data_IF_726992989462
#
_entry.id   IF_726992989462
#
_cell.length_a   1.000
_cell.length_b   1.000
_cell.length_c   1.000
_cell.angle_alpha   90.00
_cell.angle_beta   90.00
_cell.angle_gamma   90.00
#
_symmetry.space_group_name_H-M   'P 1'
#
loop_
_entity.id
_entity.type
_entity.pdbx_description
1 polymer ?
#
# COMPACT_ATOMS: atom_id res chain seq x y z
N UNK A 1 -6.36 5.48 7.58
CA UNK A 1 -5.73 4.74 7.88
C UNK A 1 -4.16 5.13 7.86
N UNK A 2 -3.19 4.84 8.82
CA UNK A 2 -2.06 4.71 8.03
C UNK A 2 -1.21 3.51 8.46
N UNK A 3 -0.13 2.89 7.47
CA UNK A 3 -0.57 1.86 7.01
C UNK A 3 1.69 2.01 7.24
N UNK A 4 2.23 1.45 8.18
CA UNK A 4 3.18 1.72 8.76
C UNK A 4 4.40 0.53 7.75
N UNK A 5 4.72 0.59 7.35
CA UNK A 5 5.98 -0.51 6.26
C UNK A 5 7.79 0.06 6.86
N UNK A 6 8.25 -1.01 7.15
CA UNK A 6 9.64 -0.62 7.61
C UNK A 6 10.36 0.99 7.96
N UNK A 7 8.86 1.11 9.32
CA UNK A 7 8.89 2.66 10.14
C UNK A 7 8.28 3.54 9.66
N UNK A 8 8.39 3.19 7.89
CA UNK A 8 7.30 4.53 7.06
C UNK A 8 6.29 4.57 7.08
N UNK A 9 5.32 5.62 7.34
CA UNK A 9 4.04 5.62 7.42
C UNK A 9 3.49 6.09 6.25
N UNK A 10 2.41 5.51 5.48
CA UNK A 10 1.66 5.52 4.17
C UNK A 10 0.39 5.22 4.46
N UNK A 11 -0.27 6.97 3.70
CA UNK A 11 -1.96 7.01 4.01
C UNK A 11 -2.58 5.91 2.80
N UNK A 12 -3.08 5.71 3.78
CA UNK A 12 -3.76 4.41 2.30
C UNK A 12 -5.11 5.16 2.11
N UNK A 13 -5.97 6.17 2.43
CA UNK A 13 -6.79 6.48 1.95
C UNK A 13 -6.30 7.44 0.73
N UNK A 14 -5.10 7.80 0.23
CA UNK A 14 -4.69 8.26 -0.83
C UNK A 14 -5.11 7.20 -2.36
N UNK A 15 -5.30 5.85 -1.68
CA UNK A 15 -5.70 4.69 -2.62
C UNK A 15 -7.16 4.08 -2.49
N UNK A 16 -7.69 3.26 -3.72
CA UNK A 16 -8.87 3.17 -4.03
C UNK A 16 -9.16 1.80 -3.71
N UNK A 17 -7.89 1.26 -3.94
CA UNK A 17 -7.58 -0.16 -3.67
C UNK A 17 -6.27 -0.67 -3.57
N UNK A 18 -6.18 -2.02 -3.19
CA UNK A 18 -5.30 -3.13 -2.53
C UNK A 18 -5.19 -4.35 -3.39
N UNK A 19 -4.48 -4.31 -4.09
CA UNK A 19 -4.64 -5.61 -4.90
C UNK A 19 -3.20 -6.89 -4.24
N UNK A 20 -3.47 -8.12 -4.99
CA UNK A 20 -2.40 -8.91 -4.63
C UNK A 20 -1.66 -9.78 -5.33
N UNK A 21 -0.63 -9.74 -6.00
CA UNK A 21 -0.36 -10.80 -6.40
C UNK A 21 0.68 -11.72 -6.29
N UNK A 22 0.57 -13.27 -5.37
CA UNK A 22 1.09 -13.85 -4.70
C UNK A 22 2.31 -14.63 -5.55
N UNK A 23 2.60 -14.64 -6.88
CA UNK A 23 3.41 -15.51 -8.26
C UNK A 23 4.61 -14.23 -7.60
N UNK A 24 4.73 -12.97 -7.36
CA UNK A 24 5.39 -11.86 -7.24
C UNK A 24 6.01 -11.23 -6.16
N UNK A 25 5.41 -11.72 -5.47
CA UNK A 25 5.37 -11.53 -4.07
C UNK A 25 5.25 -10.24 -3.69
N UNK A 26 3.92 -9.66 -4.23
CA UNK A 26 3.31 -8.02 -4.49
C UNK A 26 2.21 -7.98 -3.67
N UNK A 27 2.65 -6.85 -3.19
CA UNK A 27 1.09 -6.35 -3.00
C UNK A 27 0.72 -4.57 -3.18
N UNK A 28 0.22 -4.41 -4.14
CA UNK A 28 -0.02 -3.20 -4.60
C UNK A 28 -1.45 -2.19 -4.82
N UNK A 29 -0.81 -0.76 -4.09
CA UNK A 29 -2.26 0.02 -4.01
C UNK A 29 -2.17 0.96 -5.03
N UNK A 30 -3.39 1.08 -5.32
CA UNK A 30 -3.66 1.56 -6.24
C UNK A 30 -4.86 2.98 -6.54
N UNK A 31 -3.87 4.32 -7.02
CA UNK A 31 -4.37 5.55 -7.05
C UNK A 31 -5.31 5.84 -8.46
N UNK A 32 -5.59 6.65 -8.39
CA UNK A 32 -6.10 6.93 -9.59
C UNK A 32 -6.23 8.54 -8.89
N UNK A 33 -5.68 9.32 -10.21
CA UNK A 33 -5.56 10.69 -10.65
C UNK A 33 -6.66 11.56 -10.62
N UNK A 34 -7.13 12.50 -10.45
CA UNK A 34 -8.45 13.68 -10.49
C UNK A 34 -8.20 13.93 -12.11
N UNK A 35 -8.94 14.00 -12.58
CA UNK A 35 -8.70 14.64 -14.04
C UNK A 35 -8.08 13.84 -14.98
N UNK A 36 -7.08 12.52 -14.94
CA UNK A 36 -6.71 11.75 -15.52
C UNK A 36 -7.23 10.36 -15.90
N UNK A 37 -7.37 10.25 -16.83
CA UNK A 37 -7.07 8.57 -17.08
C UNK A 37 -5.67 7.64 -16.46
N UNK A 38 -6.35 6.63 -16.54
CA UNK A 38 -5.35 5.72 -16.09
C UNK A 38 -5.10 5.75 -14.45
N UNK A 39 -4.19 4.47 -13.95
CA UNK A 39 -4.10 4.48 -12.66
C UNK A 39 -2.40 4.46 -12.73
N UNK A 40 -2.10 4.75 -11.46
CA UNK A 40 -0.80 4.62 -10.70
C UNK A 40 -0.97 3.69 -9.66
N UNK A 41 0.04 2.54 -9.77
CA UNK A 41 0.33 1.60 -8.59
C UNK A 41 1.15 2.16 -7.53
N UNK A 42 1.05 1.75 -7.09
CA UNK A 42 2.53 1.68 -5.92
C UNK A 42 2.84 0.69 -4.68
N UNK A 43 3.71 -0.30 -5.94
CA UNK A 43 4.09 -2.13 -5.17
C UNK A 43 4.66 -1.65 -4.42
N UNK A 44 4.58 -2.79 -3.28
CA UNK A 44 4.92 -3.12 -2.13
C UNK A 44 5.65 -4.75 -2.51
N UNK A 45 6.75 -5.00 -2.56
CA UNK A 45 7.62 -6.01 -2.44
C UNK A 45 8.05 -6.88 -1.55
N UNK A 46 7.42 -7.79 -1.00
CA UNK A 46 7.54 -8.88 0.33
C UNK A 46 8.73 -9.85 -0.03
N UNK A 47 9.36 -10.60 1.30
CA UNK A 47 10.51 -11.93 1.30
C UNK A 47 9.82 -13.35 0.27
N UNK A 48 8.51 -12.99 0.98
CA UNK A 48 8.23 -14.07 0.07
C UNK A 48 6.73 -14.60 0.50
N UNK A 49 5.86 -15.55 -0.25
CA UNK A 49 4.12 -15.42 -0.43
C UNK A 49 3.53 -15.59 0.39
N UNK A 50 4.53 -15.84 1.93
CA UNK A 50 3.75 -15.94 3.17
C UNK A 50 3.41 -14.22 3.57
N UNK A 51 4.54 -13.63 3.80
CA UNK A 51 4.37 -12.14 4.13
C UNK A 51 3.73 -11.27 3.08
N UNK A 52 3.53 -11.58 2.11
CA UNK A 52 2.77 -11.46 0.98
C UNK A 52 0.96 -11.18 1.45
N UNK A 53 0.61 -12.60 1.26
CA UNK A 53 -0.64 -12.68 2.22
C UNK A 53 -0.93 -12.52 3.58
N UNK A 54 0.05 -12.53 4.18
CA UNK A 54 -0.26 -11.69 6.01
C UNK A 54 -0.22 -10.65 5.45
N UNK A 55 0.38 -9.92 4.83
CA UNK A 55 0.16 -8.11 4.89
C UNK A 55 -1.11 -7.84 4.09
N UNK A 56 -1.78 -8.05 3.31
CA UNK A 56 -2.94 -8.50 2.63
C UNK A 56 -3.84 -8.66 3.48
N UNK A 57 -4.01 -9.85 4.39
CA UNK A 57 -4.75 -10.50 4.67
C UNK A 57 -4.66 -9.05 6.16
N UNK A 58 -4.37 -9.05 6.50
CA UNK A 58 -3.73 -8.17 8.26
C UNK A 58 -4.36 -6.52 7.63
N UNK A 59 -3.99 -6.08 6.62
CA UNK A 59 -3.94 -4.78 6.50
C UNK A 59 -5.66 -5.33 5.91
N UNK A 60 -6.46 -5.88 4.87
CA UNK A 60 -7.85 -5.76 4.98
C UNK A 60 -8.83 -5.75 6.47
N UNK A 61 -8.47 -6.62 7.37
CA UNK A 61 -9.05 -7.24 8.11
C UNK A 61 -8.96 -5.23 9.45
N UNK A 62 -7.98 -5.02 9.42
CA UNK A 62 -7.75 -3.64 9.95
C UNK A 62 -8.63 -2.07 9.26
N UNK A 63 -8.55 -2.60 8.23
CA UNK A 63 -9.51 -1.36 7.17
C UNK A 63 -11.19 -1.82 8.00
N UNK A 64 -10.92 -3.12 7.78
CA UNK A 64 -12.61 -3.62 8.11
C UNK A 64 -13.17 -3.02 9.08
N UNK A 65 -11.82 -3.28 10.91
CA UNK A 65 -12.29 -2.65 12.17
C UNK A 65 -12.35 -1.48 12.08
N UNK A 66 -11.64 -0.40 11.13
CA UNK A 66 -11.64 0.55 11.47
C UNK A 66 -10.51 1.52 12.30
N UNK A 67 -9.30 0.74 11.97
CA UNK A 67 -8.28 0.68 13.07
C UNK A 67 -7.82 1.90 12.52
N UNK A 68 -6.88 2.91 13.14
CA UNK A 68 -6.19 3.89 12.56
C UNK A 68 -5.05 3.99 11.70
N UNK A 69 -4.35 2.38 12.59
CA UNK A 69 -2.99 2.08 11.77
C UNK A 69 -2.83 1.04 11.87
N UNK A 70 -2.08 0.71 10.54
CA UNK A 70 -1.86 -1.33 10.69
C UNK A 70 -0.41 -1.10 10.62
N UNK A 71 0.81 -1.92 11.61
CA UNK A 71 2.08 -1.77 11.22
C UNK A 71 2.60 -3.44 10.64
N UNK A 72 3.12 -3.41 9.48
CA UNK A 72 3.36 -4.58 9.08
C UNK A 72 5.02 -4.83 9.69
N UNK A 73 4.98 -5.99 10.68
CA UNK A 73 6.24 -6.12 11.42
C UNK A 73 7.45 -7.13 10.38
N UNK A 74 7.56 -7.24 9.17
CA UNK A 74 8.54 -7.83 8.56
C UNK A 74 9.34 -6.91 7.58
N UNK A 75 9.74 -7.94 6.81
CA UNK A 75 10.61 -6.99 5.55
C UNK A 75 9.99 -6.30 4.59
N UNK A 76 9.62 -5.41 4.12
CA UNK A 76 9.14 -5.49 2.52
C UNK A 76 9.89 -4.13 1.71
N UNK A 77 9.70 -3.65 0.62
CA UNK A 77 10.47 -2.55 -0.10
C UNK A 77 9.27 -2.02 -0.86
N UNK A 78 9.45 -0.85 -0.74
CA UNK A 78 8.98 0.10 -1.80
C UNK A 78 9.33 1.38 -2.45
N UNK A 79 8.86 1.89 -3.20
CA UNK A 79 9.55 2.90 -3.93
C UNK A 79 9.00 4.38 -3.13
N UNK A 80 9.70 4.89 -2.24
CA UNK A 80 9.44 6.14 -1.27
C UNK A 80 9.24 7.28 -2.25
N UNK A 81 10.12 7.91 -3.40
CA UNK A 81 9.73 8.62 -4.52
C UNK A 81 8.63 8.15 -5.02
N UNK A 82 8.05 7.45 -5.66
CA UNK A 82 6.79 7.40 -5.93
C UNK A 82 5.49 7.22 -4.70
N UNK A 83 5.93 7.20 -4.37
CA UNK A 83 4.63 7.50 -2.75
C UNK A 83 4.52 8.66 -2.42
N UNK A 84 5.62 9.62 -2.62
CA UNK A 84 5.84 11.17 -2.41
C UNK A 84 4.79 11.33 -3.76
N UNK A 85 5.54 11.32 -4.87
CA UNK A 85 5.33 12.16 -5.73
C UNK A 85 3.18 11.17 -6.28
N UNK A 86 2.81 10.36 -5.69
CA UNK A 86 1.22 10.24 -5.55
C UNK A 86 0.91 11.08 -4.36
N UNK A 87 1.31 11.34 -3.60
CA UNK A 87 0.88 11.55 -2.35
C UNK A 87 1.00 13.58 -2.50
N UNK A 88 1.89 14.37 -3.22
CA UNK A 88 1.96 15.67 -3.90
C UNK A 88 1.61 15.79 -4.60
N UNK A 89 1.05 15.18 -5.79
CA UNK A 89 0.09 15.63 -6.98
C UNK A 89 -1.25 15.16 -6.27
N UNK A 90 -1.66 14.58 -4.94
CA UNK A 90 -2.87 14.78 -4.56
C UNK A 90 -3.53 15.87 -4.43
N UNK A 91 -1.95 16.44 -3.72
CA UNK A 91 -2.54 17.81 -2.99
C UNK A 91 -2.57 19.08 -3.99
N UNK A 92 -2.80 18.64 -5.30
CA UNK A 92 -2.58 19.58 -6.39
C UNK A 92 -4.33 19.48 -6.94
#
# INVERSE_FOLDING_TARGET
MLVIIDKYPIESSLFRNCCINERLNLVYFIHRPKGMEGELQLPILFENACDTRKFYTEYHNALYNNDPQYEFKGEAWFSLELYIRIRDGHRN
#
